data_IF_202314989431
#
_entry.id   IF_202314989431
#
_cell.length_a   1.000
_cell.length_b   1.000
_cell.length_c   1.000
_cell.angle_alpha   90.00
_cell.angle_beta   90.00
_cell.angle_gamma   90.00
#
_symmetry.space_group_name_H-M   'P 1'
#
loop_
_entity.id
_entity.type
_entity.pdbx_description
1 polymer ?
#
# COMPACT_ATOMS: atom_id res chain seq x y z
N UNK A 1 -40.72 -29.19 16.98
CA UNK A 1 -39.41 -30.16 16.75
C UNK A 1 -38.39 -28.48 16.51
N UNK A 2 -37.55 -28.31 17.24
CA UNK A 2 -36.91 -26.94 17.25
C UNK A 2 -36.42 -26.57 15.99
N UNK A 3 -36.35 -25.45 15.46
CA UNK A 3 -36.27 -24.44 14.87
C UNK A 3 -34.96 -24.10 15.37
N UNK A 4 -34.55 -23.43 16.42
CA UNK A 4 -33.57 -22.57 17.44
C UNK A 4 -32.37 -24.05 16.92
N UNK A 5 -32.45 -25.04 17.53
CA UNK A 5 -31.55 -25.78 17.00
C UNK A 5 -30.37 -25.69 15.63
N UNK A 6 -31.30 -25.58 14.76
CA UNK A 6 -30.76 -26.11 13.51
C UNK A 6 -30.02 -24.68 13.27
N UNK A 7 -30.93 -23.07 13.61
CA UNK A 7 -30.11 -22.18 13.28
C UNK A 7 -28.62 -22.24 14.15
N UNK A 8 -28.49 -22.35 15.46
CA UNK A 8 -27.05 -22.65 16.16
C UNK A 8 -26.75 -23.39 15.83
N UNK A 9 -27.04 -24.75 14.91
CA UNK A 9 -26.11 -25.49 14.53
C UNK A 9 -25.07 -25.13 12.97
N UNK A 10 -26.19 -24.45 11.91
CA UNK A 10 -25.56 -23.58 10.91
C UNK A 10 -24.61 -22.65 11.71
N UNK A 11 -24.70 -21.67 12.50
CA UNK A 11 -24.00 -20.47 12.95
C UNK A 11 -22.74 -21.45 13.44
N UNK A 12 -22.49 -22.20 14.09
CA UNK A 12 -21.56 -22.60 14.80
C UNK A 12 -20.30 -23.52 13.44
N UNK A 13 -21.34 -23.92 12.58
CA UNK A 13 -20.07 -24.96 11.23
C UNK A 13 -19.97 -23.36 10.32
N UNK A 14 -20.35 -22.50 10.62
CA UNK A 14 -20.02 -21.56 9.95
C UNK A 14 -18.85 -20.58 10.39
N UNK A 15 -18.86 -20.30 11.70
CA UNK A 15 -18.08 -19.67 12.83
C UNK A 15 -16.67 -20.71 12.62
N UNK A 16 -16.29 -22.27 12.55
CA UNK A 16 -15.56 -22.99 12.77
C UNK A 16 -14.70 -23.03 11.28
N UNK A 17 -15.45 -22.36 10.07
CA UNK A 17 -14.67 -22.27 8.82
C UNK A 17 -13.91 -21.23 8.53
N UNK A 18 -14.45 -20.17 9.75
CA UNK A 18 -13.31 -18.74 9.51
C UNK A 18 -12.42 -19.03 10.14
N UNK A 19 -12.27 -19.41 11.01
CA UNK A 19 -11.02 -19.62 11.96
C UNK A 19 -10.20 -20.30 11.72
N UNK A 20 -9.96 -21.08 10.54
CA UNK A 20 -9.17 -21.47 10.32
C UNK A 20 -8.63 -21.17 8.93
N UNK A 21 -8.61 -20.30 8.45
CA UNK A 21 -7.91 -19.35 7.37
C UNK A 21 -6.63 -18.37 7.70
N UNK A 22 -6.42 -17.83 8.90
CA UNK A 22 -5.68 -16.83 9.53
C UNK A 22 -3.95 -17.90 9.39
N UNK A 23 -3.65 -18.98 9.53
CA UNK A 23 -2.13 -19.36 9.69
C UNK A 23 -1.88 -20.24 8.59
N UNK A 24 -1.53 -19.02 7.51
CA UNK A 24 -0.69 -19.20 6.44
C UNK A 24 -0.06 -17.56 6.10
N UNK A 25 0.75 -16.95 7.26
CA UNK A 25 1.67 -15.93 6.75
C UNK A 25 2.97 -16.73 6.97
N UNK A 26 3.41 -17.56 6.86
CA UNK A 26 5.00 -18.15 7.15
C UNK A 26 5.90 -16.66 6.81
N UNK A 27 6.56 -16.36 6.90
CA UNK A 27 7.76 -15.63 6.70
C UNK A 27 8.58 -16.27 6.09
N UNK A 28 8.80 -16.33 5.40
CA UNK A 28 10.20 -16.76 4.68
C UNK A 28 11.05 -16.39 5.25
N UNK A 29 12.17 -16.61 5.81
CA UNK A 29 13.72 -16.06 6.23
C UNK A 29 14.19 -15.99 4.37
N UNK A 30 14.61 -14.66 4.21
CA UNK A 30 15.48 -14.52 3.06
C UNK A 30 16.70 -15.20 3.29
N UNK A 31 16.84 -16.33 2.55
CA UNK A 31 18.39 -17.03 2.34
C UNK A 31 18.83 -15.95 1.27
N UNK A 32 19.83 -15.02 1.74
CA UNK A 32 20.94 -14.54 1.29
C UNK A 32 21.45 -16.17 0.29
N UNK A 33 21.85 -16.31 -0.55
CA UNK A 33 22.29 -17.56 -1.44
C UNK A 33 23.78 -17.52 -1.42
N UNK A 34 24.28 -18.62 -1.07
CA UNK A 34 26.14 -18.03 -0.68
C UNK A 34 26.44 -17.76 -1.98
N UNK A 35 27.45 -17.27 -2.69
CA UNK A 35 27.97 -16.71 -4.15
C UNK A 35 28.25 -18.19 -5.28
N UNK A 36 27.33 -18.96 -5.92
CA UNK A 36 27.79 -19.53 -6.65
C UNK A 36 29.01 -19.10 -7.51
N UNK A 37 30.26 -19.79 -8.12
CA UNK A 37 30.64 -19.15 -8.95
C UNK A 37 30.61 -18.62 -10.04
N UNK A 38 31.09 -17.45 -10.66
CA UNK A 38 30.19 -16.29 -11.43
C UNK A 38 30.69 -17.53 -13.28
N UNK A 39 29.38 -17.25 -13.80
CA UNK A 39 29.56 -18.01 -15.23
C UNK A 39 30.31 -17.45 -16.11
N UNK A 40 31.43 -18.35 -17.23
CA UNK A 40 32.79 -16.95 -17.83
C UNK A 40 32.10 -16.33 -18.54
N UNK A 41 30.76 -15.90 -18.34
CA UNK A 41 30.15 -15.35 -20.02
C UNK A 41 28.95 -14.12 -19.57
N UNK A 42 29.46 -13.95 -18.23
CA UNK A 42 28.50 -12.70 -17.17
C UNK A 42 29.09 -11.09 -17.71
N UNK A 43 28.27 -11.05 -18.52
CA UNK A 43 27.94 -9.72 -19.91
C UNK A 43 27.66 -8.85 -17.91
N UNK A 44 28.36 -8.11 -17.75
CA UNK A 44 28.59 -7.31 -16.21
C UNK A 44 27.09 -7.01 -15.94
N UNK A 45 26.22 -7.55 -14.63
CA UNK A 45 25.16 -6.68 -14.57
C UNK A 45 25.61 -5.13 -14.01
N UNK A 46 27.30 -4.89 -14.50
CA UNK A 46 27.90 -3.47 -13.77
C UNK A 46 28.10 -2.92 -15.19
N UNK A 47 26.67 -2.60 -15.68
CA UNK A 47 27.32 -1.37 -16.63
C UNK A 47 25.59 -1.24 -17.29
N UNK A 48 25.08 -0.26 -16.12
CA UNK A 48 23.58 0.77 -15.75
C UNK A 48 24.87 1.82 -15.97
N UNK A 49 25.26 2.23 -17.00
CA UNK A 49 25.82 3.23 -17.56
C UNK A 49 25.41 4.48 -16.90
N UNK A 50 26.42 4.90 -15.61
CA UNK A 50 26.27 5.74 -14.17
C UNK A 50 25.85 7.22 -14.83
N UNK A 51 25.22 7.28 -15.63
CA UNK A 51 25.28 8.92 -15.90
C UNK A 51 23.97 9.09 -15.69
N UNK A 52 23.42 9.78 -14.70
CA UNK A 52 23.65 10.70 -13.39
C UNK A 52 23.78 10.75 -11.94
N UNK A 53 24.28 11.60 -11.48
CA UNK A 53 23.91 11.83 -10.49
C UNK A 53 22.45 11.52 -9.47
N UNK A 54 22.47 10.40 -8.78
CA UNK A 54 21.11 10.85 -8.36
C UNK A 54 20.62 12.21 -7.87
N UNK A 55 20.01 12.56 -8.17
CA UNK A 55 19.13 13.92 -7.41
C UNK A 55 19.61 14.53 -6.10
N UNK A 56 20.16 15.06 -6.19
CA UNK A 56 20.47 15.86 -4.96
C UNK A 56 19.65 15.30 -3.69
N UNK A 57 18.03 15.81 -3.92
CA UNK A 57 16.86 15.65 -2.89
C UNK A 57 16.24 14.15 -2.83
N UNK A 58 17.54 13.30 -3.25
CA UNK A 58 16.90 11.79 -2.74
C UNK A 58 17.25 11.48 -1.73
N UNK A 59 18.43 11.59 -1.74
CA UNK A 59 19.36 11.86 -0.10
C UNK A 59 19.23 12.96 0.88
N UNK A 60 18.56 13.56 0.45
CA UNK A 60 18.33 14.84 1.31
C UNK A 60 17.28 14.31 2.21
N UNK A 61 17.11 14.21 3.54
CA UNK A 61 15.94 14.41 4.66
C UNK A 61 15.06 15.53 5.11
N UNK A 62 13.81 14.89 4.39
CA UNK A 62 12.76 16.26 5.31
C UNK A 62 13.01 16.69 6.64
N UNK A 63 14.03 17.15 7.45
CA UNK A 63 14.59 17.31 8.63
C UNK A 63 13.40 18.40 9.61
N UNK A 64 12.68 19.10 9.08
CA UNK A 64 12.01 20.27 9.43
C UNK A 64 10.55 19.97 8.97
N UNK A 65 9.42 19.93 10.38
CA UNK A 65 8.34 20.14 10.33
C UNK A 65 7.06 20.15 8.85
N UNK A 66 7.81 21.72 8.41
CA UNK A 66 7.42 21.96 7.50
C UNK A 66 7.43 21.16 6.17
N UNK A 67 9.05 20.77 6.35
CA UNK A 67 8.85 19.91 5.32
C UNK A 67 8.49 18.57 5.19
N UNK A 68 8.58 18.32 6.35
CA UNK A 68 7.80 17.10 6.75
C UNK A 68 6.25 16.78 5.69
N UNK A 69 5.57 17.91 6.34
CA UNK A 69 4.14 18.60 6.07
C UNK A 69 4.12 18.46 4.80
N UNK A 70 5.04 19.14 4.08
CA UNK A 70 4.81 19.53 2.58
C UNK A 70 5.22 18.12 2.03
N UNK A 71 6.10 17.25 2.20
CA UNK A 71 5.96 15.77 1.63
C UNK A 71 5.10 15.46 2.08
N UNK A 72 4.77 14.92 3.21
CA UNK A 72 3.27 14.27 3.64
C UNK A 72 2.32 14.62 2.66
N UNK A 73 2.34 15.79 2.45
CA UNK A 73 0.69 16.88 2.07
C UNK A 73 1.02 16.49 0.51
N UNK A 74 2.33 16.47 -0.55
CA UNK A 74 2.19 15.90 -1.88
C UNK A 74 1.92 14.43 -2.02
N UNK A 75 2.72 13.51 -0.96
CA UNK A 75 2.29 12.06 -0.81
C UNK A 75 1.01 11.55 -1.26
N UNK A 76 -0.33 12.27 -0.16
CA UNK A 76 -1.65 12.31 -0.58
C UNK A 76 -1.97 12.55 -1.71
N UNK A 77 -1.35 13.94 -1.77
CA UNK A 77 -2.29 14.07 -3.43
C UNK A 77 -1.81 13.27 -4.40
N UNK A 78 -0.22 12.89 -4.52
CA UNK A 78 -0.07 11.43 -5.79
C UNK A 78 -1.05 10.32 -5.59
N UNK A 79 -0.88 10.04 -4.26
CA UNK A 79 -1.95 9.02 -4.03
C UNK A 79 -3.34 9.18 -4.54
N UNK A 80 -3.93 10.02 -4.45
CA UNK A 80 -4.95 10.60 -4.45
C UNK A 80 -5.39 10.85 -6.35
N UNK A 81 -4.36 11.11 -7.29
CA UNK A 81 -3.94 10.98 -8.45
C UNK A 81 -4.07 9.70 -9.49
N UNK A 82 -3.01 8.98 -8.49
CA UNK A 82 -2.98 7.43 -8.60
C UNK A 82 -4.69 6.83 -8.39
N UNK A 83 -5.54 6.73 -7.55
CA UNK A 83 -6.61 6.38 -7.32
C UNK A 83 -7.82 6.58 -8.46
N UNK A 84 -7.43 8.51 -8.93
CA UNK A 84 -8.63 8.64 -9.86
C UNK A 84 -8.07 7.97 -11.32
N UNK A 85 -6.71 7.72 -11.53
CA UNK A 85 -6.39 7.22 -12.91
C UNK A 85 -6.96 5.71 -12.88
N UNK A 86 -6.87 5.07 -11.55
CA UNK A 86 -7.26 3.70 -11.20
C UNK A 86 -8.66 3.65 -11.92
N UNK A 87 -9.68 4.62 -11.01
CA UNK A 87 -10.77 4.71 -11.51
C UNK A 87 -11.09 4.81 -12.82
N UNK A 88 -10.87 5.71 -14.00
CA UNK A 88 -11.02 5.41 -15.35
C UNK A 88 -10.82 4.00 -15.98
N UNK A 89 -9.94 3.25 -14.95
CA UNK A 89 -10.43 2.05 -15.96
C UNK A 89 -10.89 0.90 -15.43
N UNK A 90 -11.86 1.60 -14.87
CA UNK A 90 -13.17 0.41 -13.74
C UNK A 90 -14.20 0.45 -14.73
N UNK A 91 -15.44 -0.53 -14.72
CA UNK A 91 -16.01 -0.30 -15.57
C UNK A 91 -17.47 1.05 -15.73
N UNK A 92 -18.19 1.64 -16.39
CA UNK A 92 -18.85 3.01 -16.40
C UNK A 92 -19.81 3.03 -15.22
N UNK A 93 -20.60 2.11 -14.53
CA UNK A 93 -21.50 1.68 -13.61
C UNK A 93 -20.31 2.18 -12.15
N UNK A 94 -18.91 1.62 -12.18
CA UNK A 94 -18.53 1.70 -10.77
C UNK A 94 -17.52 2.93 -10.44
N UNK A 95 -17.56 3.76 -12.01
CA UNK A 95 -16.05 4.88 -12.10
C UNK A 95 -16.86 5.52 -10.78
N UNK A 96 -18.51 6.70 -11.46
CA UNK A 96 -18.43 7.19 -10.11
C UNK A 96 -18.60 6.94 -8.72
N UNK A 97 -18.86 5.83 -8.13
CA UNK A 97 -18.72 5.49 -6.72
C UNK A 97 -16.87 5.39 -6.04
N UNK A 98 -15.94 5.17 -7.73
CA UNK A 98 -14.50 5.37 -7.07
C UNK A 98 -14.25 6.81 -7.31
N UNK A 99 -14.70 7.70 -7.62
CA UNK A 99 -14.14 8.66 -7.84
C UNK A 99 -14.62 9.14 -6.77
N UNK A 100 -15.67 9.42 -5.63
CA UNK A 100 -16.14 9.82 -4.74
C UNK A 100 -15.97 8.75 -3.91
N UNK A 101 -15.23 7.95 -3.82
CA UNK A 101 -14.41 7.20 -2.70
C UNK A 101 -12.95 7.54 -2.83
N UNK A 102 -12.02 8.11 -3.76
CA UNK A 102 -11.14 8.68 -4.25
C UNK A 102 -10.83 9.86 -3.50
N UNK A 103 -12.32 10.89 -3.59
CA UNK A 103 -12.13 12.14 -2.83
C UNK A 103 -12.18 11.86 -1.60
N UNK A 104 -12.85 10.97 -0.93
CA UNK A 104 -12.73 10.90 0.56
C UNK A 104 -11.95 10.41 1.30
N UNK A 105 -11.01 9.44 0.74
CA UNK A 105 -10.02 8.79 0.89
C UNK A 105 -8.83 10.25 1.10
N UNK A 106 -8.43 10.94 0.39
CA UNK A 106 -8.15 12.17 -0.03
C UNK A 106 -8.12 13.09 0.79
N UNK A 107 -9.64 13.32 1.34
CA UNK A 107 -10.02 14.35 2.36
C UNK A 107 -9.79 13.73 3.99
N UNK A 108 -9.74 12.28 4.07
CA UNK A 108 -9.25 11.99 4.99
C UNK A 108 -7.69 12.37 5.64
N UNK A 109 -7.47 11.46 4.26
CA UNK A 109 -5.90 11.42 4.67
C UNK A 109 -5.19 12.59 4.66
N UNK A 110 -5.33 13.90 3.98
CA UNK A 110 -5.77 15.80 4.36
C UNK A 110 -5.87 16.00 5.86
N UNK A 111 -6.54 15.38 6.22
CA UNK A 111 -7.36 15.54 7.60
C UNK A 111 -6.52 15.04 8.78
N UNK A 112 -6.06 13.83 8.37
CA UNK A 112 -5.38 13.19 9.87
C UNK A 112 -3.96 13.98 9.16
N UNK A 113 -3.22 14.15 7.91
CA UNK A 113 -1.90 14.62 8.15
C UNK A 113 -1.87 16.00 9.04
N UNK A 114 -3.14 16.63 8.75
CA UNK A 114 -3.17 18.21 9.76
C UNK A 114 -3.19 18.05 10.61
N UNK A 115 -4.01 16.67 11.57
CA UNK A 115 -4.19 16.62 12.65
C UNK A 115 -2.95 16.53 13.10
N UNK A 116 -1.77 15.58 12.62
CA UNK A 116 -0.41 15.01 12.80
C UNK A 116 0.20 15.86 13.38
N UNK A 117 0.18 17.06 12.50
CA UNK A 117 1.03 18.91 12.27
C UNK A 117 0.37 19.38 13.30
N UNK A 118 -0.62 19.50 13.95
CA UNK A 118 -1.48 20.17 14.93
C UNK A 118 -2.19 21.44 13.70
N UNK A 119 -2.06 21.74 12.70
CA UNK A 119 -3.09 22.64 11.68
C UNK A 119 -4.67 22.25 12.12
N UNK A 120 -5.39 23.11 12.09
CA UNK A 120 -6.87 23.57 11.63
C UNK A 120 -6.93 22.45 10.75
N UNK A 121 -8.57 22.58 10.19
CA UNK A 121 -8.95 21.63 9.24
C UNK A 121 -10.05 22.79 8.32
#
# INVERSE_FOLDING_TARGET
MNIYFKTTVLHIVSSGLFVYSTMAYSQSPLSVPVPLAPPPNSQSLTEVQKRDHDPERWTQEDITLDEQFATAKKEAMAAYQIAIDECKHKQAGDTAQCLLQARHEMEADMARIKAQFGIPN
#
